data_IF_326995736851
#
_entry.id   IF_326995736851
#
_cell.length_a   1.000
_cell.length_b   1.000
_cell.length_c   1.000
_cell.angle_alpha   90.00
_cell.angle_beta   90.00
_cell.angle_gamma   90.00
#
_symmetry.space_group_name_H-M   'P 1'
#
loop_
_entity.id
_entity.type
_entity.pdbx_description
1 polymer ?
#
# COMPACT_ATOMS: atom_id res chain seq x y z
N UNK A 1 -5.11 -5.71 -26.56
CA UNK A 1 -5.47 -5.16 -26.19
C UNK A 1 -6.48 -5.60 -24.92
N UNK A 2 -6.48 -4.52 -24.15
CA UNK A 2 -6.99 -5.19 -22.98
C UNK A 2 -8.21 -6.55 -22.96
N UNK A 3 -8.33 -7.81 -22.10
CA UNK A 3 -9.56 -8.79 -22.50
C UNK A 3 -10.43 -8.69 -21.09
N UNK A 4 -11.55 -8.61 -21.13
CA UNK A 4 -12.33 -8.96 -20.59
C UNK A 4 -12.71 -10.07 -19.95
N UNK A 5 -12.95 -10.15 -18.32
CA UNK A 5 -13.27 -11.60 -18.10
C UNK A 5 -14.46 -11.81 -17.62
N UNK A 6 -15.09 -12.24 -18.87
CA UNK A 6 -16.75 -12.56 -19.05
C UNK A 6 -16.73 -13.86 -19.32
N UNK A 7 -16.15 -14.68 -19.44
CA UNK A 7 -16.33 -16.04 -19.75
C UNK A 7 -15.92 -16.93 -18.91
N UNK A 8 -15.82 -18.66 -19.04
CA UNK A 8 -15.15 -19.29 -18.11
C UNK A 8 -13.95 -19.56 -19.00
N UNK A 9 -14.03 -19.46 -20.17
CA UNK A 9 -12.42 -19.42 -21.08
C UNK A 9 -11.49 -18.90 -20.42
N UNK A 10 -11.97 -17.75 -20.01
CA UNK A 10 -10.68 -16.90 -20.53
C UNK A 10 -10.58 -16.70 -18.26
N UNK A 11 -10.93 -16.68 -17.77
CA UNK A 11 -11.10 -17.16 -16.36
C UNK A 11 -9.88 -18.14 -16.21
N UNK A 12 -10.25 -19.32 -16.88
CA UNK A 12 -9.43 -20.89 -16.56
C UNK A 12 -8.02 -20.20 -17.19
N UNK A 13 -7.84 -19.76 -18.33
CA UNK A 13 -6.61 -19.51 -18.90
C UNK A 13 -5.80 -18.02 -18.02
N UNK A 14 -6.64 -17.50 -17.17
CA UNK A 14 -5.95 -16.80 -16.24
C UNK A 14 -5.15 -17.55 -14.93
N UNK A 15 -5.80 -18.41 -14.62
CA UNK A 15 -5.66 -19.67 -14.03
C UNK A 15 -4.62 -20.67 -14.40
N UNK A 16 -4.42 -20.97 -15.43
CA UNK A 16 -3.67 -21.54 -15.92
C UNK A 16 -2.34 -21.14 -15.98
N UNK A 17 -2.58 -19.89 -16.60
CA UNK A 17 -1.19 -19.73 -17.01
C UNK A 17 -0.21 -18.59 -15.70
N UNK A 18 -1.01 -18.53 -14.80
CA UNK A 18 -0.08 -17.69 -13.80
C UNK A 18 -0.14 -18.85 -12.85
N UNK A 19 0.82 -19.05 -11.77
CA UNK A 19 0.91 -19.71 -10.38
C UNK A 19 1.27 -18.41 -9.48
N UNK A 20 1.27 -17.69 -9.44
CA UNK A 20 1.61 -16.37 -8.43
C UNK A 20 0.68 -15.08 -8.48
N UNK A 21 -0.13 -15.13 -7.62
CA UNK A 21 -1.06 -13.74 -7.70
C UNK A 21 -1.00 -12.41 -6.64
N UNK A 22 -0.43 -11.96 -7.04
CA UNK A 22 -0.09 -10.19 -5.60
C UNK A 22 -1.88 -9.81 -5.92
N UNK A 23 -2.24 -9.21 -5.21
CA UNK A 23 -3.28 -8.85 -4.47
C UNK A 23 -2.97 -7.57 -4.24
N UNK A 24 -3.69 -6.26 -4.85
CA UNK A 24 -3.58 -5.17 -3.96
C UNK A 24 -5.07 -5.43 -2.79
N UNK A 25 -5.38 -4.83 -1.60
CA UNK A 25 -6.02 -4.56 -0.73
C UNK A 25 -7.50 -4.08 -0.83
N UNK A 26 -7.65 -2.95 -0.60
CA UNK A 26 -8.39 -2.02 -0.81
C UNK A 26 -8.98 -1.66 -1.88
N UNK A 27 -10.33 -1.84 -1.99
CA UNK A 27 -11.10 -1.69 -3.49
C UNK A 27 -10.58 -3.17 -4.14
N UNK A 28 -10.37 -4.06 -4.27
CA UNK A 28 -9.97 -5.41 -4.45
C UNK A 28 -10.47 -6.40 -3.77
N UNK A 29 -10.03 -6.35 -2.34
CA UNK A 29 -10.70 -7.60 -1.47
C UNK A 29 -11.75 -6.99 -0.58
N UNK A 30 -11.73 -5.85 -0.82
CA UNK A 30 -12.29 -4.85 0.82
C UNK A 30 -13.29 -3.54 -0.13
N UNK A 31 -14.05 -2.77 0.82
CA UNK A 31 -14.39 -1.58 0.70
C UNK A 31 -14.49 -1.53 2.44
N UNK A 32 -13.62 -0.70 2.78
CA UNK A 32 -12.95 -0.22 3.94
C UNK A 32 -13.37 -1.35 5.16
N UNK A 33 -14.46 -1.65 5.77
CA UNK A 33 -14.39 -3.14 6.55
C UNK A 33 -15.54 -4.24 5.73
N UNK A 34 -15.90 -3.72 4.71
CA UNK A 34 -16.81 -4.70 4.15
C UNK A 34 -16.17 -5.64 2.82
N UNK A 35 -15.94 -6.88 2.82
CA UNK A 35 -15.49 -7.94 2.35
C UNK A 35 -15.95 -7.86 0.37
N UNK A 36 -15.81 -7.87 -0.72
CA UNK A 36 -16.37 -8.33 -1.67
C UNK A 36 -16.49 -9.23 -2.07
N UNK A 37 -17.87 -9.18 -2.79
CA UNK A 37 -18.28 -10.72 -3.12
C UNK A 37 -16.91 -11.62 -3.81
N UNK A 38 -17.10 -12.85 -3.24
CA UNK A 38 -16.54 -14.03 -3.55
C UNK A 38 -15.24 -13.99 -3.39
N UNK A 39 -14.67 -12.90 -2.33
CA UNK A 39 -13.44 -12.82 -2.27
C UNK A 39 -12.79 -14.02 -1.48
N UNK A 40 -13.35 -14.69 -0.71
CA UNK A 40 -13.09 -15.90 0.30
C UNK A 40 -12.78 -17.14 -0.58
N UNK A 41 -14.22 -17.09 -1.45
CA UNK A 41 -14.02 -18.55 -2.26
C UNK A 41 -12.76 -18.34 -3.47
N UNK A 42 -12.41 -17.20 -3.85
CA UNK A 42 -11.71 -16.71 -4.63
C UNK A 42 -10.46 -17.48 -4.24
N UNK A 43 -9.72 -16.85 -3.24
CA UNK A 43 -8.51 -17.01 -2.35
C UNK A 43 -8.22 -18.16 -2.07
N UNK A 44 -9.46 -18.76 -1.82
CA UNK A 44 -9.51 -20.76 -1.47
C UNK A 44 -9.45 -21.23 -2.80
N UNK A 45 -10.22 -21.00 -3.30
CA UNK A 45 -9.21 -21.79 -4.80
C UNK A 45 -7.96 -21.53 -5.38
N UNK A 46 -7.75 -20.50 -5.31
CA UNK A 46 -6.40 -20.26 -5.57
C UNK A 46 -5.12 -20.79 -5.09
N UNK A 47 -6.05 -21.12 -3.67
CA UNK A 47 -5.10 -21.84 -2.79
C UNK A 47 -5.12 -22.93 -2.75
N UNK A 48 -6.59 -24.13 -3.40
CA UNK A 48 -6.25 -25.66 -3.44
C UNK A 48 -5.96 -25.80 -5.15
N UNK A 49 -5.78 -25.15 -5.86
CA UNK A 49 -4.87 -24.89 -6.72
C UNK A 49 -3.48 -24.68 -6.75
N UNK A 50 -2.66 -24.82 -5.56
CA UNK A 50 -1.62 -24.42 -4.88
C UNK A 50 -1.27 -23.47 -5.88
N UNK A 51 -1.82 -22.39 -6.36
CA UNK A 51 -1.01 -20.88 -6.35
C UNK A 51 -0.89 -20.45 -5.10
N UNK A 52 0.56 -19.51 -5.55
CA UNK A 52 1.11 -18.39 -4.61
C UNK A 52 0.10 -17.12 -4.81
N UNK A 53 0.02 -17.36 -3.30
CA UNK A 53 -0.66 -15.58 -2.99
C UNK A 53 -0.53 -14.70 -2.16
N UNK A 54 -0.14 -13.84 -2.42
CA UNK A 54 0.57 -12.65 -1.80
C UNK A 54 0.21 -11.24 -1.65
N UNK A 55 -0.26 -9.97 -0.58
CA UNK A 55 -1.29 -9.41 -0.33
C UNK A 55 -0.09 -7.73 -0.40
N UNK A 56 -0.06 -7.35 -1.17
CA UNK A 56 0.66 -6.04 -1.52
C UNK A 56 -0.55 -4.94 -1.36
N UNK A 57 -0.43 -4.07 -0.33
CA UNK A 57 -1.30 -3.14 0.07
C UNK A 57 -0.43 -1.64 0.07
N UNK A 58 -0.87 -0.37 -0.85
CA UNK A 58 -0.14 0.49 -0.42
C UNK A 58 -0.96 1.56 1.23
N UNK A 59 -1.71 0.73 1.90
CA UNK A 59 -2.27 1.17 2.90
C UNK A 59 -1.52 1.04 4.03
N UNK A 60 -0.57 2.51 4.62
CA UNK A 60 0.10 2.58 5.71
C UNK A 60 -0.51 2.29 7.16
N UNK A 61 -1.79 2.17 7.22
CA UNK A 61 -2.67 2.73 8.51
C UNK A 61 -2.33 1.41 9.00
N UNK A 62 -2.41 -0.05 8.73
CA UNK A 62 -2.08 -0.61 9.45
C UNK A 62 -0.81 -1.86 9.58
N UNK A 63 -0.18 -2.70 10.29
CA UNK A 63 0.88 -3.09 10.32
C UNK A 63 0.17 -4.67 9.47
N UNK A 64 1.47 -4.95 9.49
CA UNK A 64 1.39 -6.72 9.14
C UNK A 64 0.93 -7.69 10.15
N UNK A 65 0.53 -7.64 11.34
CA UNK A 65 0.42 -8.09 12.13
C UNK A 65 -1.45 -7.45 12.47
N UNK A 66 -1.64 -6.67 12.47
CA UNK A 66 -2.97 -5.82 12.41
C UNK A 66 -3.75 -6.39 10.88
N UNK A 67 -3.07 -6.73 9.97
CA UNK A 67 -3.66 -6.87 9.11
C UNK A 67 -4.14 -8.34 8.85
N UNK A 68 -3.27 -8.88 9.38
CA UNK A 68 -3.37 -10.45 9.76
C UNK A 68 -4.66 -10.77 10.50
N UNK A 69 -4.81 -10.08 11.83
CA UNK A 69 -5.69 -10.01 12.57
C UNK A 69 -6.90 -9.44 11.60
N UNK A 70 -7.17 -8.65 10.49
CA UNK A 70 -8.03 -8.15 9.67
C UNK A 70 -8.87 -9.46 8.60
N UNK A 71 -7.74 -10.03 7.84
CA UNK A 71 -8.15 -11.18 6.87
C UNK A 71 -8.65 -12.21 8.12
N UNK A 72 -7.90 -12.74 9.72
CA UNK A 72 -8.86 -13.84 9.86
C UNK A 72 -10.31 -13.11 10.80
N UNK A 73 -11.05 -11.95 10.48
CA UNK A 73 -12.17 -11.67 10.74
C UNK A 73 -12.98 -11.67 10.24
N UNK A 74 -12.12 -11.90 8.63
CA UNK A 74 -13.23 -12.43 7.64
C UNK A 74 -12.45 -13.53 6.92
N UNK A 75 -12.42 -14.34 8.00
CA UNK A 75 -12.55 -15.85 7.98
C UNK A 75 -10.94 -16.71 7.13
N UNK A 76 -10.09 -15.81 6.64
CA UNK A 76 -9.34 -15.87 5.66
C UNK A 76 -7.93 -16.21 7.07
N UNK A 77 -7.13 -17.20 6.77
CA UNK A 77 -6.15 -17.51 7.89
C UNK A 77 -4.76 -16.84 6.78
N UNK A 78 -4.24 -16.11 7.10
CA UNK A 78 -3.24 -15.53 5.83
C UNK A 78 -1.93 -15.34 7.02
N UNK A 79 -0.56 -16.09 6.73
CA UNK A 79 0.11 -15.57 6.88
C UNK A 79 0.88 -14.18 6.91
N UNK A 80 1.80 -13.71 8.10
CA UNK A 80 2.41 -12.32 8.05
C UNK A 80 3.29 -12.40 7.01
N UNK A 81 3.81 -13.29 6.54
CA UNK A 81 5.30 -13.38 5.21
C UNK A 81 4.11 -12.80 3.81
N UNK A 82 3.11 -12.68 3.82
CA UNK A 82 2.29 -12.97 2.44
C UNK A 82 1.91 -11.71 2.55
N UNK A 83 2.06 -11.18 3.34
CA UNK A 83 1.56 -9.40 3.52
C UNK A 83 3.19 -8.58 2.90
N UNK A 84 2.93 -7.48 1.95
CA UNK A 84 3.33 -6.26 1.60
C UNK A 84 3.04 -5.38 2.10
N UNK A 85 2.64 -4.51 2.85
CA UNK A 85 2.30 -3.59 2.98
C UNK A 85 3.71 -2.26 2.69
N UNK A 86 3.33 -0.99 2.42
CA UNK A 86 3.66 0.39 2.11
C UNK A 86 4.40 0.96 3.66
N UNK A 87 3.69 0.69 4.54
CA UNK A 87 4.56 0.59 6.21
C UNK A 87 5.57 -0.16 5.96
N UNK A 88 5.68 -1.99 5.84
CA UNK A 88 6.95 -2.13 6.46
C UNK A 88 8.00 -2.32 5.17
N UNK A 89 7.50 -1.25 3.81
CA UNK A 89 8.23 -1.43 2.73
C UNK A 89 9.00 -0.37 3.10
N UNK A 90 8.42 0.89 3.84
CA UNK A 90 9.29 1.67 4.46
C UNK A 90 10.08 1.91 5.68
N UNK A 91 9.50 0.50 6.43
CA UNK A 91 10.55 0.24 7.61
C UNK A 91 11.81 -0.24 7.19
N UNK A 92 11.94 -1.54 6.28
CA UNK A 92 12.66 -2.42 5.82
C UNK A 92 13.79 -0.85 4.69
N UNK A 93 13.09 0.33 3.86
CA UNK A 93 13.98 1.39 3.37
C UNK A 93 14.45 2.00 4.61
N UNK A 94 13.95 2.40 5.85
CA UNK A 94 14.78 3.37 7.07
C UNK A 94 16.37 2.07 7.38
N UNK A 95 15.42 0.55 7.63
CA UNK A 95 16.68 -0.58 8.35
C UNK A 95 17.84 -0.80 6.96
N UNK A 96 17.53 -0.90 5.90
CA UNK A 96 18.37 -1.25 4.90
C UNK A 96 19.02 -0.46 3.99
N UNK A 97 18.00 0.76 3.46
CA UNK A 97 18.75 1.70 2.64
C UNK A 97 18.98 3.03 3.06
N UNK A 98 18.61 3.44 4.45
CA UNK A 98 18.89 4.57 4.98
C UNK A 98 20.24 3.93 5.87
N UNK A 99 19.98 2.51 6.54
CA UNK A 99 20.86 2.19 7.52
C UNK A 99 20.78 3.11 9.01
N UNK A 100 19.67 3.39 9.12
CA UNK A 100 19.23 4.12 10.35
C UNK A 100 19.85 3.38 11.46
N UNK A 101 20.78 4.41 12.16
CA UNK A 101 21.57 4.05 13.48
C UNK A 101 20.27 3.53 14.87
N UNK A 102 20.34 2.34 15.43
CA UNK A 102 19.11 1.39 16.27
C UNK A 102 19.29 2.39 17.49
N UNK A 103 20.16 3.42 18.04
CA UNK A 103 20.26 4.29 19.23
C UNK A 103 19.40 5.83 18.22
N UNK A 104 18.81 6.32 17.46
CA UNK A 104 18.30 7.18 16.45
C UNK A 104 16.56 6.63 16.22
N UNK A 105 16.06 8.10 16.27
CA UNK A 105 14.42 8.16 16.64
C UNK A 105 13.66 8.23 14.27
N UNK A 106 12.49 7.90 14.69
CA UNK A 106 12.11 8.03 13.49
C UNK A 106 10.95 8.63 13.84
N UNK A 107 11.10 9.94 13.32
CA UNK A 107 9.61 10.79 13.26
C UNK A 107 8.76 10.40 12.60
N UNK A 108 7.37 10.09 13.07
CA UNK A 108 6.28 9.89 12.37
C UNK A 108 4.88 10.94 11.75
N UNK A 109 4.80 11.27 10.71
CA UNK A 109 3.46 11.61 10.18
C UNK A 109 2.59 10.64 9.63
N UNK A 110 1.40 9.88 10.42
CA UNK A 110 0.92 8.22 10.38
C UNK A 110 0.47 8.07 11.52
N UNK A 111 -0.46 6.89 10.42
CA UNK A 111 -1.13 5.97 11.83
C UNK A 111 -0.11 5.31 12.19
N UNK A 112 -0.54 3.81 13.45
CA UNK A 112 0.30 3.08 14.02
C UNK A 112 0.83 2.01 13.29
N UNK A 113 0.37 1.67 12.16
CA UNK A 113 0.74 0.70 11.42
C UNK A 113 2.05 0.73 11.01
N UNK A 114 2.85 2.28 10.81
CA UNK A 114 3.88 2.66 10.55
C UNK A 114 5.17 2.19 11.68
N UNK A 115 4.61 2.59 12.57
CA UNK A 115 4.76 2.54 13.58
C UNK A 115 5.39 1.29 14.88
N UNK A 116 4.37 0.30 14.30
CA UNK A 116 4.60 -1.13 14.72
C UNK A 116 5.89 -1.79 13.89
N UNK A 117 5.90 -1.28 12.27
CA UNK A 117 6.89 -1.88 11.60
C UNK A 117 8.24 -1.55 12.07
N UNK A 118 8.47 -0.22 12.27
CA UNK A 118 9.49 0.45 12.67
C UNK A 118 10.18 -0.20 14.23
N UNK A 119 9.28 -0.47 15.37
CA UNK A 119 9.59 -0.90 16.32
C UNK A 119 9.77 -2.41 16.43
N UNK A 120 9.29 -3.29 15.12
CA UNK A 120 9.39 -4.92 15.42
C UNK A 120 10.75 -4.91 14.67
N UNK A 121 11.08 -4.02 14.11
CA UNK A 121 13.11 -3.19 13.40
C UNK A 121 13.77 -3.29 14.19
N UNK A 122 13.40 -2.66 15.56
CA UNK A 122 14.05 -1.62 16.84
C UNK A 122 14.22 -0.84 16.41
N UNK A 123 13.38 0.32 16.03
CA UNK A 123 13.91 1.65 16.08
C UNK A 123 12.43 2.08 17.08
N UNK A 124 13.08 3.17 17.71
CA UNK A 124 12.14 4.09 18.51
C UNK A 124 11.29 5.00 17.84
N UNK A 125 10.15 5.17 17.84
CA UNK A 125 9.14 6.10 16.71
C UNK A 125 9.15 7.27 18.37
N UNK A 126 8.89 8.83 17.12
CA UNK A 126 7.74 9.85 17.99
C UNK A 126 7.04 10.21 16.70
N UNK A 127 6.01 11.07 17.61
CA UNK A 127 5.23 11.91 16.69
C UNK A 127 4.26 10.62 16.47
N UNK A 128 3.54 10.47 15.07
CA UNK A 128 2.60 9.42 14.79
C UNK A 128 1.75 9.32 15.72
N UNK A 129 0.89 8.27 16.69
CA UNK A 129 0.03 8.43 17.33
C UNK A 129 -0.16 8.76 18.37
N UNK A 130 0.98 9.72 19.22
CA UNK A 130 0.97 10.13 19.96
C UNK A 130 0.01 11.64 20.45
N UNK A 131 -0.82 11.24 21.42
CA UNK A 131 -2.30 12.04 21.67
C UNK A 131 -1.55 13.78 22.14
N UNK A 132 -0.19 13.76 22.24
CA UNK A 132 0.05 15.63 22.38
C UNK A 132 -0.15 15.71 20.99
N UNK A 133 -0.27 15.58 19.56
CA UNK A 133 -0.28 16.13 18.85
C UNK A 133 -1.91 16.68 18.42
N UNK A 134 -3.07 15.80 19.41
CA UNK A 134 -4.48 16.19 19.18
C UNK A 134 -4.80 17.14 19.61
N UNK A 135 -3.63 18.44 20.07
CA UNK A 135 -4.49 19.60 20.77
C UNK A 135 -4.25 20.32 19.83
N UNK A 136 -5.39 21.74 19.46
CA UNK A 136 -5.46 22.54 18.77
C UNK A 136 -3.85 23.42 18.67
N UNK A 137 -3.86 23.66 17.61
CA UNK A 137 -2.43 24.59 17.31
C UNK A 137 -2.07 25.91 18.32
N UNK A 138 -0.69 25.74 18.80
CA UNK A 138 -0.36 26.97 19.47
C UNK A 138 1.38 26.68 19.10
N UNK A 139 1.95 27.74 19.12
CA UNK A 139 3.11 28.24 19.19
C UNK A 139 3.89 27.87 20.42
N UNK A 140 3.62 27.24 21.67
CA UNK A 140 4.07 27.20 22.66
C UNK A 140 4.10 25.49 22.98
N UNK A 141 3.25 25.16 22.10
CA UNK A 141 3.41 23.01 22.08
C UNK A 141 4.97 22.91 21.78
N UNK A 142 4.89 21.39 22.49
CA UNK A 142 6.19 20.86 22.60
C UNK A 142 6.99 20.74 21.36
N UNK A 143 6.45 19.63 20.45
CA UNK A 143 6.83 19.84 19.31
C UNK A 143 7.27 20.92 18.62
N UNK A 144 6.53 21.98 18.65
CA UNK A 144 6.56 23.39 18.18
C UNK A 144 8.10 23.89 18.78
N UNK A 145 8.34 24.05 20.24
CA UNK A 145 9.33 24.33 20.85
C UNK A 145 10.77 24.04 20.37
N UNK A 146 10.70 22.43 20.75
CA UNK A 146 11.99 22.00 20.44
C UNK A 146 11.42 20.93 19.57
N UNK A 147 12.87 20.13 18.68
CA UNK A 147 13.07 18.85 18.28
C UNK A 147 14.03 18.43 18.97
N UNK A 148 13.72 17.39 19.10
CA UNK A 148 14.01 16.12 19.52
C UNK A 148 15.57 15.48 18.29
N UNK A 149 16.99 15.75 19.15
CA UNK A 149 18.31 15.88 18.43
C UNK A 149 18.56 14.25 18.14
N UNK A 150 17.62 13.63 19.05
CA UNK A 150 18.35 12.36 17.73
C UNK A 150 16.93 11.37 17.07
N UNK A 151 15.97 12.19 16.61
CA UNK A 151 15.25 12.16 15.49
C UNK A 151 16.41 12.57 14.25
N UNK A 152 16.62 11.84 13.53
CA UNK A 152 17.42 11.34 12.17
C UNK A 152 16.30 10.62 11.19
N UNK A 153 15.48 10.30 10.71
CA UNK A 153 14.35 9.98 10.12
C UNK A 153 13.02 10.87 10.01
N UNK A 154 12.89 10.81 9.02
CA UNK A 154 11.13 11.05 9.10
C UNK A 154 10.25 10.50 7.96
N UNK A 155 9.64 9.54 8.52
CA UNK A 155 8.24 8.98 7.76
C UNK A 155 7.01 9.44 7.64
N UNK A 156 6.17 9.40 6.79
CA UNK A 156 5.00 10.52 6.13
C UNK A 156 4.40 8.72 5.61
N UNK A 157 2.90 8.87 6.16
CA UNK A 157 2.05 8.44 4.90
C UNK A 157 0.30 9.12 5.33
N UNK A 158 -0.49 8.50 5.49
CA UNK A 158 -2.00 8.21 5.61
C UNK A 158 -1.88 8.56 7.39
N UNK A 159 -2.51 9.91 7.16
CA UNK A 159 -2.78 10.22 8.99
C UNK A 159 -4.59 10.85 8.68
N UNK A 160 -5.40 10.14 8.97
CA UNK A 160 -7.24 10.10 9.06
C UNK A 160 -7.08 11.28 10.42
N UNK A 161 -6.10 11.55 11.30
CA UNK A 161 -6.01 12.46 12.38
C UNK A 161 -5.57 14.12 12.18
N UNK A 162 -5.02 13.75 10.75
CA UNK A 162 -4.43 14.93 10.45
C UNK A 162 -4.74 16.60 10.83
N UNK A 163 -3.51 17.42 11.52
CA UNK A 163 -4.14 18.54 11.77
C UNK A 163 -2.76 19.57 11.58
N UNK A 164 -3.08 21.14 11.42
CA UNK A 164 -1.99 21.96 11.61
C UNK A 164 -0.94 21.73 12.24
N UNK A 165 -1.18 20.78 13.31
CA UNK A 165 0.11 20.76 14.25
C UNK A 165 0.91 19.65 14.48
N UNK A 166 0.26 18.45 13.78
CA UNK A 166 1.09 17.47 12.96
C UNK A 166 1.95 17.95 11.72
N UNK A 167 1.52 18.56 10.96
CA UNK A 167 2.27 19.10 10.04
C UNK A 167 3.23 20.33 10.45
N UNK A 168 2.73 21.37 10.82
CA UNK A 168 3.77 22.31 11.58
C UNK A 168 4.93 21.48 12.18
N UNK A 169 4.39 20.47 13.10
CA UNK A 169 5.94 19.98 13.86
C UNK A 169 6.91 18.72 12.95
N UNK A 170 6.49 18.34 11.94
CA UNK A 170 6.37 17.50 11.01
C UNK A 170 7.73 18.24 10.00
N UNK A 171 7.25 19.75 9.62
CA UNK A 171 8.18 20.37 9.24
C UNK A 171 9.09 20.87 9.83
N UNK A 172 9.28 21.17 10.88
CA UNK A 172 10.43 21.14 11.68
C UNK A 172 11.25 20.30 11.46
N UNK A 173 11.12 18.88 11.50
CA UNK A 173 12.07 18.50 11.40
C UNK A 173 12.79 18.20 10.04
N UNK A 174 11.95 18.28 8.94
CA UNK A 174 12.31 18.43 7.19
C UNK A 174 13.35 19.83 6.98
N UNK A 175 13.53 21.03 7.80
CA UNK A 175 14.33 22.11 7.46
C UNK A 175 15.14 21.60 7.86
N UNK A 176 16.20 20.44 8.59
CA UNK A 176 17.38 19.46 8.36
C UNK A 176 17.24 19.06 6.81
N UNK A 177 18.16 19.82 5.79
CA UNK A 177 18.30 19.02 4.85
C UNK A 177 18.56 17.58 4.56
N UNK A 178 19.22 16.77 5.41
CA UNK A 178 20.61 16.09 5.88
C UNK A 178 19.62 14.65 6.78
N UNK A 179 18.33 15.04 6.97
CA UNK A 179 17.27 14.00 7.55
C UNK A 179 16.44 13.02 6.39
N UNK A 180 16.38 12.29 6.28
CA UNK A 180 15.84 11.47 5.20
C UNK A 180 14.38 11.64 5.47
N UNK A 181 13.62 12.00 4.20
CA UNK A 181 12.38 12.10 3.93
C UNK A 181 11.88 11.27 2.68
N UNK A 182 10.70 9.92 3.80
CA UNK A 182 10.40 9.07 3.39
C UNK A 182 8.86 9.16 2.88
N UNK A 183 8.16 8.45 1.97
CA UNK A 183 6.62 8.55 2.12
C UNK A 183 6.48 7.25 2.00
N UNK A 184 5.48 6.55 2.82
CA UNK A 184 5.03 5.01 2.35
C UNK A 184 4.49 4.78 1.25
N UNK A 185 3.73 5.70 0.32
CA UNK A 185 3.15 5.79 -0.62
C UNK A 185 2.38 7.46 -1.74
N UNK A 186 2.24 7.35 -2.46
CA UNK A 186 1.90 8.84 -3.02
C UNK A 186 1.03 8.56 -4.10
N UNK A 187 -0.36 8.01 -2.91
CA UNK A 187 -1.61 7.81 -3.76
C UNK A 187 -2.50 9.09 -3.20
N UNK A 188 -2.80 9.62 -4.47
CA UNK A 188 -3.33 11.07 -3.91
C UNK A 188 -5.02 10.97 -3.51
N UNK A 189 -5.38 10.03 -4.03
CA UNK A 189 -6.48 9.61 -3.07
C UNK A 189 -6.97 8.36 -2.16
N UNK A 190 -7.75 8.36 -1.58
CA UNK A 190 -8.40 7.11 -0.58
C UNK A 190 -9.39 6.55 -0.77
N UNK A 191 -9.64 5.47 -1.32
CA UNK A 191 -11.40 5.18 -1.86
C UNK A 191 -12.34 4.82 -0.14
N UNK A 192 -13.17 4.97 -0.14
CA UNK A 192 -14.18 4.14 1.18
C UNK A 192 -15.41 4.34 0.59
N UNK A 193 -16.26 3.19 0.65
CA UNK A 193 -17.57 3.46 0.63
C UNK A 193 -18.63 4.35 -0.52
N UNK A 194 -17.58 4.48 -1.88
CA UNK A 194 -18.44 5.07 -2.76
C UNK A 194 -17.60 7.16 -2.50
N UNK A 195 -17.11 7.16 -1.39
CA UNK A 195 -17.11 8.54 -1.30
C UNK A 195 -14.82 8.33 -1.69
N UNK A 196 -14.69 9.26 -2.35
CA UNK A 196 -12.93 9.25 -2.28
C UNK A 196 -12.66 10.74 -1.38
N UNK A 197 -12.34 10.00 -0.26
CA UNK A 197 -10.98 11.19 0.60
C UNK A 197 -9.67 11.33 0.09
N UNK A 198 -9.09 12.42 0.61
CA UNK A 198 -7.45 11.83 0.64
C UNK A 198 -6.75 10.61 0.81
N UNK A 199 -5.83 10.99 -0.23
CA UNK A 199 -4.90 9.64 0.51
C UNK A 199 -3.94 10.09 0.83
N UNK A 200 -2.18 9.19 1.24
CA UNK A 200 -1.05 9.42 1.72
C UNK A 200 -0.18 10.67 1.09
N UNK A 201 -0.78 10.44 -0.61
CA UNK A 201 -0.21 11.54 -1.11
C UNK A 201 -0.12 13.29 -1.35
N UNK A 202 -1.56 13.16 -0.71
CA UNK A 202 -2.27 14.14 -0.82
C UNK A 202 -1.42 15.32 0.73
N UNK A 203 -1.20 14.09 1.95
CA UNK A 203 -0.92 14.55 3.31
C UNK A 203 0.51 14.78 3.22
N UNK A 204 1.47 14.20 2.32
CA UNK A 204 2.73 14.01 2.02
C UNK A 204 2.96 15.42 0.82
N UNK A 205 2.50 15.56 -0.24
CA UNK A 205 2.87 16.77 -0.73
C UNK A 205 2.40 18.21 0.27
N UNK A 206 1.66 17.98 1.39
CA UNK A 206 1.73 19.59 1.93
C UNK A 206 2.59 19.41 2.53
N UNK A 207 3.33 18.63 3.10
CA UNK A 207 4.29 18.68 3.57
C UNK A 207 6.29 18.95 3.01
N UNK A 208 5.87 18.31 1.96
CA UNK A 208 7.16 18.49 0.77
C UNK A 208 7.09 19.97 0.44
N UNK A 209 5.83 20.19 0.09
CA UNK A 209 5.57 21.78 -0.87
C UNK A 209 6.09 22.59 0.53
N UNK A 210 5.57 22.35 1.89
CA UNK A 210 6.00 23.24 2.92
C UNK A 210 7.43 23.27 3.43
N UNK A 211 8.10 22.05 2.84
CA UNK A 211 9.79 22.43 3.35
C UNK A 211 10.69 21.99 2.00
N UNK A 212 10.09 22.21 0.77
CA UNK A 212 10.68 22.55 -0.65
C UNK A 212 11.66 21.03 -0.92
N UNK A 213 11.16 20.16 -0.13
CA UNK A 213 11.78 18.61 -0.37
C UNK A 213 10.94 17.81 -1.06
N UNK A 214 11.42 16.55 -1.63
CA UNK A 214 10.88 15.62 -2.37
C UNK A 214 11.26 14.56 -1.51
N UNK A 215 10.23 13.90 -1.13
CA UNK A 215 10.42 12.08 -0.05
C UNK A 215 10.75 11.09 -1.19
N UNK A 216 11.24 9.97 -0.75
CA UNK A 216 11.51 9.04 -1.10
C UNK A 216 10.11 8.35 -1.31
N UNK A 217 9.71 7.27 -2.15
CA UNK A 217 8.08 6.77 -1.68
C UNK A 217 8.64 4.95 -1.67
N UNK A 218 7.90 4.57 -0.54
CA UNK A 218 8.28 3.13 -0.85
C UNK A 218 7.29 1.70 -1.07
N UNK A 219 6.04 2.23 -1.74
CA UNK A 219 5.03 1.98 -2.03
C UNK A 219 4.77 1.59 -3.13
N UNK A 220 4.00 0.97 -3.91
CA UNK A 220 3.32 0.75 -5.23
C UNK A 220 3.55 2.26 -5.86
N UNK A 221 3.98 2.54 -7.00
CA UNK A 221 4.56 1.45 -7.82
C UNK A 221 5.90 1.74 -7.71
N UNK A 222 6.68 2.03 -7.06
CA UNK A 222 8.20 1.70 -6.48
C UNK A 222 8.47 0.05 -6.34
N UNK A 223 9.35 0.21 -6.96
CA UNK A 223 9.85 -1.70 -7.21
C UNK A 223 10.51 -1.52 -6.11
N UNK A 224 11.15 -1.07 -4.97
CA UNK A 224 11.59 -1.88 -3.83
C UNK A 224 10.53 -3.14 -3.64
N UNK A 225 9.33 -2.81 -3.08
CA UNK A 225 8.29 -3.71 -3.12
C UNK A 225 8.31 -4.83 -3.12
N UNK A 226 8.40 -4.94 -4.50
CA UNK A 226 8.73 -6.27 -5.88
C UNK A 226 9.56 -7.04 -5.27
N UNK A 227 10.89 -6.18 -5.34
CA UNK A 227 12.79 -6.91 -5.17
C UNK A 227 12.11 -7.34 -3.86
N UNK A 228 11.57 -6.58 -2.61
CA UNK A 228 11.44 -7.39 -1.43
C UNK A 228 10.41 -9.08 -1.53
N UNK A 229 9.40 -8.61 -2.09
CA UNK A 229 8.71 -9.98 -2.81
C UNK A 229 9.58 -11.23 -3.26
N UNK A 230 10.23 -10.97 -4.46
CA UNK A 230 11.31 -11.72 -4.72
C UNK A 230 12.10 -12.32 -3.81
N UNK A 231 12.55 -11.34 -2.71
CA UNK A 231 13.45 -12.16 -2.34
C UNK A 231 13.13 -12.98 -1.11
N UNK A 232 11.95 -12.80 -1.08
CA UNK A 232 11.04 -13.58 0.13
C UNK A 232 10.74 -14.97 -0.30
N UNK A 233 10.22 -14.93 -2.06
CA UNK A 233 9.35 -16.13 -2.77
C UNK A 233 9.99 -16.26 -4.03
N UNK A 234 10.24 -17.62 -4.40
CA UNK A 234 10.61 -17.95 -5.71
C UNK A 234 9.47 -17.60 -6.42
N UNK A 235 9.68 -16.16 -7.45
CA UNK A 235 8.69 -15.69 -8.25
C UNK A 235 9.27 -15.90 -9.65
N UNK A 236 8.05 -16.44 -10.65
CA UNK A 236 8.57 -16.65 -12.11
C UNK A 236 7.50 -15.43 -12.78
N UNK A 237 7.97 -14.27 -13.14
CA UNK A 237 7.90 -13.04 -13.25
C UNK A 237 6.70 -13.39 -14.58
N UNK A 238 6.90 -14.13 -15.53
CA UNK A 238 6.28 -14.17 -16.75
C UNK A 238 4.94 -15.15 -16.41
N UNK A 239 4.67 -15.83 -14.85
CA UNK A 239 3.62 -16.59 -14.95
C UNK A 239 3.31 -15.96 -13.33
N UNK A 240 3.32 -14.45 -13.86
CA UNK A 240 2.55 -14.02 -12.40
C UNK A 240 1.63 -12.64 -12.54
N UNK A 241 0.69 -12.55 -12.01
CA UNK A 241 -0.09 -11.23 -11.98
C UNK A 241 -0.25 -10.65 -10.73
N UNK A 242 -0.42 -8.95 -11.27
CA UNK A 242 -0.90 -8.20 -10.41
C UNK A 242 -2.51 -7.95 -10.48
N UNK A 243 -3.27 -8.29 -9.57
CA UNK A 243 -4.63 -7.76 -9.38
C UNK A 243 -4.34 -6.17 -8.64
N UNK A 244 -5.45 -5.33 -8.88
CA UNK A 244 -5.32 -4.11 -8.61
C UNK A 244 -6.73 -3.47 -9.05
N UNK A 245 -7.36 -2.00 -8.31
CA UNK A 245 -8.24 -1.12 -8.83
C UNK A 245 -7.84 -0.02 -9.16
N UNK A 246 -6.38 0.24 -9.84
CA UNK A 246 -5.66 1.62 -9.86
C UNK A 246 -5.24 1.40 -11.14
N UNK A 247 -5.60 2.12 -12.08
CA UNK A 247 -4.23 2.37 -13.52
C UNK A 247 -3.08 2.40 -12.98
N UNK A 248 -2.93 3.75 -12.26
CA UNK A 248 -1.55 4.38 -12.11
C UNK A 248 -0.42 4.17 -10.91
N UNK A 249 -1.15 3.31 -10.05
CA UNK A 249 -0.43 2.15 -8.87
C UNK A 249 -0.50 0.94 -9.48
N UNK A 250 -1.40 -0.02 -9.38
CA UNK A 250 -1.35 -1.22 -9.23
C UNK A 250 -0.74 -1.83 -10.34
N UNK A 251 -1.68 -1.43 -11.98
CA UNK A 251 -1.18 -1.67 -13.35
C UNK A 251 0.32 -1.33 -13.82
N UNK A 252 0.68 0.28 -13.15
CA UNK A 252 2.14 0.39 -13.73
C UNK A 252 3.08 -0.54 -12.79
N UNK A 253 2.72 -0.72 -11.37
CA UNK A 253 3.23 -1.68 -10.82
C UNK A 253 3.80 -3.01 -11.53
N UNK A 254 2.47 -3.71 -11.79
CA UNK A 254 2.68 -5.17 -12.54
C UNK A 254 3.51 -5.09 -14.00
N UNK A 255 3.23 -3.76 -14.72
CA UNK A 255 3.69 -3.74 -15.88
C UNK A 255 5.21 -3.38 -15.68
N UNK A 256 5.42 -2.54 -14.73
CA UNK A 256 6.89 -2.04 -14.61
C UNK A 256 7.98 -3.43 -14.40
N UNK A 257 7.27 -4.21 -13.12
CA UNK A 257 8.09 -5.62 -13.30
C UNK A 257 7.91 -6.81 -13.37
N UNK A 258 6.96 -6.41 -15.33
CA UNK A 258 6.93 -7.20 -16.41
C UNK A 258 6.12 -8.12 -15.78
N UNK A 259 5.10 -8.44 -15.44
CA UNK A 259 3.93 -8.87 -14.50
C UNK A 259 2.67 -9.04 -15.62
N UNK A 260 2.09 -9.64 -15.40
CA UNK A 260 0.63 -9.57 -15.86
C UNK A 260 -0.50 -8.92 -15.34
N UNK A 261 -1.35 -8.16 -15.72
CA UNK A 261 -2.04 -7.59 -14.53
C UNK A 261 -3.69 -7.38 -15.15
N UNK A 262 -4.15 -7.53 -14.03
CA UNK A 262 -5.87 -7.48 -13.80
C UNK A 262 -6.24 -6.62 -12.96
N UNK A 263 -7.39 -6.19 -13.69
CA UNK A 263 -7.84 -4.64 -13.29
C UNK A 263 -9.35 -4.60 -12.65
N UNK A 264 -9.28 -5.07 -11.59
CA UNK A 264 -11.12 -4.86 -11.06
C UNK A 264 -11.59 -3.92 -10.99
N UNK A 265 -13.15 -3.73 -11.12
CA UNK A 265 -14.09 -2.16 -11.44
C UNK A 265 -14.56 -1.63 -9.88
N UNK A 266 -14.27 -2.41 -8.85
CA UNK A 266 -14.97 -2.55 -7.35
C UNK A 266 -14.34 -1.18 -6.49
N UNK A 267 -13.08 -0.75 -7.16
CA UNK A 267 -12.28 0.52 -6.92
C UNK A 267 -12.79 1.90 -7.50
N UNK A 268 -11.78 2.69 -8.24
CA UNK A 268 -12.12 4.00 -8.55
C UNK A 268 -12.25 4.09 -10.30
N UNK A 269 -11.80 3.11 -11.00
CA UNK A 269 -11.50 3.09 -12.23
C UNK A 269 -12.72 2.34 -12.79
N UNK A 270 -12.91 2.93 -14.39
CA UNK A 270 -13.93 2.44 -15.01
C UNK A 270 -13.56 1.49 -16.57
N UNK A 271 -14.64 0.96 -17.46
CA UNK A 271 -14.11 0.34 -18.47
C UNK A 271 -13.65 1.85 -19.44
N UNK A 272 -14.52 2.97 -19.26
CA UNK A 272 -14.29 4.39 -20.15
C UNK A 272 -13.14 4.32 -19.70
N UNK A 273 -12.63 4.37 -18.25
CA UNK A 273 -11.11 4.68 -18.21
C UNK A 273 -10.03 3.82 -18.82
N UNK A 274 -10.36 2.81 -19.44
CA UNK A 274 -9.19 1.69 -19.79
C UNK A 274 -9.37 1.81 -21.21
N UNK A 275 -10.46 2.48 -21.93
CA UNK A 275 -10.72 2.35 -22.89
C UNK A 275 -10.36 4.01 -23.75
N UNK A 276 -10.04 4.76 -22.78
CA UNK A 276 -9.16 5.60 -23.49
C UNK A 276 -7.59 5.91 -23.38
N UNK A 277 -7.15 4.86 -22.35
CA UNK A 277 -5.46 4.33 -22.46
C UNK A 277 -5.10 4.14 -23.86
N UNK A 278 -4.06 4.23 -24.51
CA UNK A 278 -2.78 3.83 -25.16
C UNK A 278 -2.79 1.92 -25.14
N UNK A 279 -2.96 1.37 -26.10
CA UNK A 279 -2.84 -0.04 -26.03
C UNK A 279 -1.80 -0.97 -25.00
N UNK A 280 -0.41 -0.40 -25.24
CA UNK A 280 0.59 -0.77 -24.46
C UNK A 280 0.09 -0.40 -23.09
N UNK A 281 -0.58 0.22 -22.44
CA UNK A 281 -0.59 1.05 -21.08
C UNK A 281 -1.87 0.28 -20.49
N UNK A 282 -2.86 -0.29 -21.58
CA UNK A 282 -3.60 -0.78 -21.02
C UNK A 282 -3.66 -2.35 -19.74
N UNK A 283 -4.31 -2.71 -19.29
CA UNK A 283 -4.08 -4.06 -18.23
C UNK A 283 -4.40 -4.69 -19.38
N UNK A 284 -3.17 -5.64 -18.62
CA UNK A 284 -3.88 -7.15 -19.73
C UNK A 284 -5.41 -7.51 -19.54
N UNK A 285 -5.74 -7.95 -18.55
CA UNK A 285 -7.14 -8.55 -18.49
C UNK A 285 -7.91 -7.50 -17.43
N UNK A 286 -9.18 -7.20 -17.49
CA UNK A 286 -9.77 -6.52 -16.62
C UNK A 286 -10.95 -7.53 -16.47
N UNK A 287 -12.00 -7.44 -15.04
CA UNK A 287 -12.90 -7.58 -14.87
C UNK A 287 -14.01 -6.89 -13.59
N UNK A 288 -15.45 -6.88 -13.86
CA UNK A 288 -15.75 -6.46 -12.78
C UNK A 288 -15.58 -6.47 -11.51
N UNK A 289 -15.29 -7.71 -10.28
CA UNK A 289 -14.99 -7.99 -9.46
C UNK A 289 -14.21 -9.05 -9.42
N UNK A 290 -13.16 -9.06 -8.26
CA UNK A 290 -12.01 -10.26 -8.36
C UNK A 290 -13.22 -11.66 -7.86
N UNK A 291 -14.22 -11.52 -7.51
CA UNK A 291 -14.56 -12.74 -7.51
C UNK A 291 -15.47 -13.34 -8.67
N UNK A 292 -15.47 -13.03 -10.02
CA UNK A 292 -15.83 -13.05 -11.20
C UNK A 292 -14.63 -14.33 -11.72
N UNK A 293 -13.68 -14.57 -10.81
CA UNK A 293 -12.72 -16.04 -11.09
C UNK A 293 -13.26 -16.57 -10.75
N UNK A 294 -13.59 -17.44 -9.51
CA UNK A 294 -14.52 -17.91 -8.50
C UNK A 294 -16.37 -18.19 -9.57
N UNK A 295 -16.32 -17.70 -9.37
CA UNK A 295 -18.07 -17.64 -10.47
C UNK A 295 -18.13 -17.77 -11.86
N UNK A 296 -17.06 -17.93 -12.21
CA UNK A 296 -17.00 -18.24 -13.71
C UNK A 296 -16.20 -19.71 -13.85
N UNK A 297 -15.62 -20.26 -13.32
CA UNK A 297 -14.94 -21.49 -13.21
C UNK A 297 -15.54 -22.35 -12.16
N UNK A 298 -16.18 -21.96 -11.23
CA UNK A 298 -16.73 -22.95 -10.09
C UNK A 298 -18.16 -23.28 -10.78
N UNK A 299 -18.75 -22.92 -11.74
CA UNK A 299 -20.25 -22.70 -11.87
C UNK A 299 -20.40 -23.21 -13.83
#
# INVERSE_FOLDING_TARGET
>A
MSVKVDSKSIAQEILDNHDTFLFDCDGVLWLGTSLLPKVVETINLLRSLNKQVIFVTNNSTKSRAEYTQKFLKFGLKVDKTEIFGSAFAAAIYVSKIVNLPKDKKVWVLGQNGIEEELRELGYTTIGGTDKELDQPFSTDLKFIKETDKDVACVVVGLDLNINYYRMAATLKYLQNPDIPFIATNIDSTFPQKGLVLPGAGSIIESVAFGSGRTPISCGKPEKGMMDAIRSSFKIDDDRTIMIGDRLNTDMVFGRTNNLDTLLVLTGIETEANIAKLDKNVQPTYFANKLGDLFELTSI
#
